data_IF_723686712353
#
_entry.id   IF_723686712353
#
_cell.length_a   1.000
_cell.length_b   1.000
_cell.length_c   1.000
_cell.angle_alpha   90.00
_cell.angle_beta   90.00
_cell.angle_gamma   90.00
#
_symmetry.space_group_name_H-M   'P 1'
#
loop_
_entity.id
_entity.type
_entity.pdbx_description
1 polymer ?
#
# COMPACT_ATOMS: atom_id res chain seq x y z
N UNK A 1 -8.31 6.83 -6.43
CA UNK A 1 -7.15 7.80 -6.96
C UNK A 1 -5.87 7.04 -6.68
N UNK A 2 -4.52 7.34 -7.32
CA UNK A 2 -2.98 7.01 -6.90
C UNK A 2 -2.69 6.93 -5.70
N UNK A 3 -2.82 8.29 -4.94
CA UNK A 3 -2.27 8.58 -3.77
C UNK A 3 -2.79 7.66 -2.66
N UNK A 4 -3.88 6.82 -2.67
CA UNK A 4 -4.59 5.79 -1.98
C UNK A 4 -4.40 4.74 -1.83
N UNK A 5 -3.73 3.94 -2.98
CA UNK A 5 -3.64 3.08 -3.63
C UNK A 5 -2.27 2.55 -3.21
N UNK A 6 -1.35 3.71 -3.19
CA UNK A 6 0.45 3.74 -2.88
C UNK A 6 0.27 3.44 -1.44
N UNK A 7 -0.88 4.38 -0.55
CA UNK A 7 -0.91 4.20 0.81
C UNK A 7 -0.72 2.64 1.15
N UNK A 8 -2.01 2.38 0.74
CA UNK A 8 -3.14 1.05 0.86
C UNK A 8 -1.63 -0.47 0.56
N UNK A 9 -1.05 -0.10 -0.86
CA UNK A 9 -0.25 -0.74 -0.58
C UNK A 9 0.61 -1.00 0.24
N UNK A 10 1.53 0.06 0.92
CA UNK A 10 2.60 -0.09 1.79
C UNK A 10 1.82 -0.63 3.00
N UNK A 11 1.02 -0.25 3.36
CA UNK A 11 0.40 -0.66 4.45
C UNK A 11 0.13 -2.17 4.73
N UNK A 12 -0.36 -2.82 2.88
CA UNK A 12 -1.01 -4.24 2.92
C UNK A 12 0.90 -5.07 3.19
N UNK A 13 1.95 -4.24 2.40
CA UNK A 13 3.21 -5.09 2.75
C UNK A 13 3.65 -4.79 3.78
N UNK A 14 3.55 -3.42 4.78
CA UNK A 14 4.20 -4.10 6.17
C UNK A 14 3.27 -5.29 7.01
N UNK A 15 1.97 -5.12 6.64
CA UNK A 15 1.81 -6.30 7.43
C UNK A 15 1.59 -7.65 7.00
N UNK A 16 2.05 -8.40 5.57
CA UNK A 16 1.95 -9.50 4.94
C UNK A 16 3.23 -9.36 4.78
N UNK A 17 4.02 -10.81 4.63
CA UNK A 17 5.06 -11.45 4.31
C UNK A 17 4.91 -11.19 2.53
N UNK A 18 4.27 -11.37 1.80
CA UNK A 18 4.73 -10.91 0.21
C UNK A 18 3.23 -11.13 -0.17
N UNK A 19 2.82 -10.24 -1.44
CA UNK A 19 2.01 -10.22 -2.16
C UNK A 19 1.98 -9.97 -3.28
N UNK A 20 1.60 -10.46 -4.46
CA UNK A 20 2.33 -10.98 -5.90
C UNK A 20 1.63 -9.44 -6.83
N UNK A 21 2.20 -9.07 -7.54
CA UNK A 21 1.43 -8.03 -8.58
C UNK A 21 -0.11 -8.72 -9.35
N UNK A 22 -0.22 -9.62 -9.16
CA UNK A 22 -1.39 -10.00 -9.60
C UNK A 22 -2.66 -9.61 -8.28
N UNK A 23 -2.11 -10.03 -7.52
CA UNK A 23 -3.27 -9.74 -6.10
C UNK A 23 -3.57 -8.27 -6.16
N UNK A 24 -2.35 -7.42 -6.15
CA UNK A 24 -2.72 -6.09 -6.05
C UNK A 24 -3.69 -5.27 -7.21
N UNK A 25 -2.99 -6.06 -8.13
CA UNK A 25 -3.93 -5.38 -9.43
C UNK A 25 -5.74 -6.23 -9.52
N UNK A 26 -5.90 -6.97 -8.94
CA UNK A 26 -7.33 -7.45 -8.89
C UNK A 26 -7.47 -6.59 -7.74
N UNK A 27 -7.46 -6.49 -6.77
CA UNK A 27 -7.55 -5.92 -5.28
C UNK A 27 -7.52 -3.86 -6.03
N UNK A 28 -7.22 -3.61 -6.69
CA UNK A 28 -7.19 -2.19 -7.07
C UNK A 28 -7.73 -2.31 -8.57
N UNK A 29 -8.27 -2.90 -9.10
CA UNK A 29 -8.87 -3.05 -10.65
C UNK A 29 -8.21 -2.20 -11.53
N UNK A 30 -6.13 -2.82 -11.79
CA UNK A 30 -6.16 -1.99 -12.33
C UNK A 30 -4.60 -3.28 -12.95
N UNK A 31 -4.10 -2.49 -14.14
CA UNK A 31 -3.27 -3.47 -14.70
C UNK A 31 -1.78 -4.04 -14.11
N UNK A 32 -1.39 -4.49 -13.89
CA UNK A 32 0.12 -5.32 -13.33
C UNK A 32 1.10 -4.27 -13.72
N UNK A 33 1.05 -3.86 -14.97
CA UNK A 33 1.73 -2.72 -15.24
C UNK A 33 1.38 -1.49 -14.21
N UNK A 34 0.60 -1.06 -13.81
CA UNK A 34 0.58 -0.42 -13.27
C UNK A 34 1.04 -0.44 -11.76
N UNK A 35 0.81 -1.49 -11.12
CA UNK A 35 1.36 -2.17 -10.08
C UNK A 35 2.99 -1.98 -9.94
N UNK A 36 3.73 -2.75 -11.13
CA UNK A 36 4.95 -2.44 -11.05
C UNK A 36 5.13 -0.61 -10.75
N UNK A 37 4.65 0.05 -11.69
CA UNK A 37 4.84 1.63 -11.32
C UNK A 37 4.74 2.12 -9.82
N UNK A 38 3.60 1.72 -9.57
CA UNK A 38 3.59 2.19 -7.77
C UNK A 38 4.40 1.74 -7.35
N UNK A 39 5.02 0.49 -7.50
CA UNK A 39 6.16 -0.26 -6.55
C UNK A 39 7.07 0.47 -6.92
N UNK A 40 7.93 1.17 -8.22
CA UNK A 40 8.80 2.11 -8.20
C UNK A 40 8.53 3.18 -7.58
N UNK A 41 7.66 4.11 -7.36
CA UNK A 41 7.28 4.89 -6.99
C UNK A 41 7.55 4.95 -5.61
N UNK A 42 6.51 4.09 -5.12
CA UNK A 42 7.40 3.60 -3.31
C UNK A 42 8.63 3.23 -2.79
N UNK A 43 9.05 2.88 -4.18
CA UNK A 43 10.81 2.33 -3.75
C UNK A 43 11.68 3.77 -3.54
N UNK A 44 11.49 4.71 -5.12
CA UNK A 44 11.90 6.23 -4.86
C UNK A 44 11.17 7.03 -3.75
N UNK A 45 10.27 6.74 -3.05
CA UNK A 45 10.38 7.63 -1.82
C UNK A 45 10.60 6.87 -1.03
N UNK A 46 11.63 6.42 -0.77
CA UNK A 46 12.65 5.66 0.07
C UNK A 46 11.90 4.33 1.64
N UNK A 47 10.61 3.68 0.70
CA UNK A 47 10.32 2.62 1.26
C UNK A 47 10.89 1.15 0.57
N UNK A 48 11.87 0.62 1.39
CA UNK A 48 12.66 -0.37 0.51
C UNK A 48 11.54 -1.82 -0.05
N UNK A 49 11.19 -1.77 -0.96
CA UNK A 49 10.88 -3.19 -1.37
C UNK A 49 11.50 -3.84 -2.62
N UNK A 50 11.31 -5.44 -1.57
CA UNK A 50 11.99 -6.35 -2.42
C UNK A 50 10.97 -6.76 -3.84
N UNK A 51 11.69 -7.30 -4.81
CA UNK A 51 11.01 -7.77 -6.27
C UNK A 51 11.17 -9.59 -5.95
N UNK A 52 10.54 -10.15 -6.18
CA UNK A 52 10.20 -11.81 -5.90
C UNK A 52 9.94 -12.08 -7.26
N UNK A 53 11.08 -13.21 -7.97
CA UNK A 53 10.60 -13.63 -9.13
C UNK A 53 10.52 -15.21 -8.94
N UNK A 54 9.71 -15.91 -10.29
CA UNK A 54 9.19 -16.96 -10.50
C UNK A 54 7.51 -17.45 -9.33
N UNK A 55 7.83 -18.89 -9.17
CA UNK A 55 6.12 -18.96 -8.78
C UNK A 55 5.87 -18.49 -7.81
N UNK A 56 6.65 -18.22 -6.57
CA UNK A 56 6.62 -17.29 -5.54
C UNK A 56 6.50 -16.27 -5.49
N UNK A 57 6.25 -15.23 -6.99
CA UNK A 57 7.08 -13.75 -6.79
C UNK A 57 6.02 -12.99 -6.25
N UNK A 58 6.33 -11.92 -6.20
CA UNK A 58 5.38 -10.95 -6.02
C UNK A 58 6.57 -9.82 -5.18
N UNK A 59 6.21 -9.09 -4.41
CA UNK A 59 6.47 -8.34 -3.33
C UNK A 59 6.58 -7.62 -1.98
N UNK A 60 7.87 -7.67 -1.38
CA UNK A 60 7.81 -7.49 0.12
C UNK A 60 8.88 -6.50 0.67
N UNK A 61 8.51 -5.84 1.94
CA UNK A 61 9.68 -4.86 2.69
C UNK A 61 10.17 -5.51 3.32
N UNK A 62 12.15 -4.92 3.33
CA UNK A 62 12.58 -5.87 3.74
C UNK A 62 12.62 -5.63 5.80
N UNK A 63 12.96 -6.66 6.36
CA UNK A 63 12.22 -7.18 7.29
C UNK A 63 12.43 -6.33 8.71
N UNK A 64 13.97 -5.30 8.21
CA UNK A 64 14.81 -4.94 9.55
C UNK A 64 14.02 -3.37 8.95
N UNK A 65 13.58 -2.92 8.00
CA UNK A 65 12.47 -1.83 7.52
C UNK A 65 11.07 -2.20 8.81
N UNK A 66 10.56 -3.21 8.26
CA UNK A 66 9.17 -3.17 9.18
C UNK A 66 9.64 -3.80 10.21
N UNK A 67 10.67 -3.98 10.97
CA UNK A 67 10.43 -3.74 12.62
C UNK A 67 10.85 -2.46 13.12
N UNK A 68 11.47 -1.71 12.48
CA UNK A 68 11.53 -0.34 12.49
C UNK A 68 10.66 0.65 12.51
N UNK A 69 9.18 0.06 11.36
CA UNK A 69 8.24 1.17 10.86
C UNK A 69 6.89 0.41 11.67
N UNK A 70 6.71 -0.68 11.99
CA UNK A 70 5.76 -1.34 12.41
C UNK A 70 4.37 -0.32 13.11
N UNK A 71 4.62 0.58 13.69
CA UNK A 71 3.83 1.40 14.52
C UNK A 71 2.97 2.33 13.72
N UNK A 72 2.98 2.05 12.09
CA UNK A 72 2.03 2.73 11.41
C UNK A 72 1.14 1.72 11.24
N UNK A 73 -0.06 1.38 11.92
CA UNK A 73 -1.46 1.00 12.11
C UNK A 73 -2.20 1.18 10.75
N UNK A 74 -3.12 0.46 10.18
CA UNK A 74 -4.25 0.88 10.07
C UNK A 74 -5.04 1.79 10.43
N UNK A 75 -4.83 1.80 11.47
CA UNK A 75 -5.95 2.79 12.37
C UNK A 75 -5.11 4.25 12.28
N UNK A 76 -3.98 4.10 12.28
CA UNK A 76 -2.64 5.50 12.09
C UNK A 76 -3.05 6.01 10.65
N UNK A 77 -3.12 5.20 9.60
CA UNK A 77 -3.34 5.26 8.27
C UNK A 77 -4.79 6.13 8.19
N UNK A 78 -5.79 5.79 8.88
CA UNK A 78 -6.92 5.79 8.75
C UNK A 78 -7.05 7.72 9.37
N UNK A 79 -6.55 7.62 10.90
CA UNK A 79 -6.25 8.88 11.09
C UNK A 79 -5.55 9.97 9.80
N UNK A 80 -4.73 9.55 9.65
CA UNK A 80 -3.37 10.29 8.31
C UNK A 80 -4.64 11.27 7.34
N UNK A 81 -5.12 10.12 6.90
CA UNK A 81 -6.13 10.34 6.01
C UNK A 81 -7.52 10.98 5.96
N UNK A 82 -7.77 10.97 6.92
CA UNK A 82 -9.31 12.03 8.12
C UNK A 82 -8.73 13.02 7.67
N UNK A 83 -7.36 13.52 7.98
CA UNK A 83 -6.65 14.77 8.29
C UNK A 83 -6.18 15.32 6.37
N UNK A 84 -5.75 14.20 5.79
CA UNK A 84 -5.94 14.98 4.45
C UNK A 84 -7.09 15.25 3.62
N UNK A 85 -8.24 14.55 4.14
CA UNK A 85 -9.65 14.87 3.53
C UNK A 85 -9.53 16.42 3.81
N UNK A 86 -9.58 16.88 5.43
CA UNK A 86 -10.16 17.84 5.62
C UNK A 86 -8.86 19.28 4.93
N UNK A 87 -8.07 19.06 4.89
CA UNK A 87 -7.04 19.72 4.20
C UNK A 87 -7.29 20.18 2.49
N UNK A 88 -7.89 19.09 1.96
CA UNK A 88 -8.01 18.81 0.51
C UNK A 88 -9.48 17.99 0.28
N UNK A 89 -10.24 19.17 -0.27
CA UNK A 89 -11.23 18.57 -0.35
C UNK A 89 -11.58 17.64 -1.79
N UNK A 90 -10.88 17.44 -2.07
CA UNK A 90 -10.80 16.95 -4.03
C UNK A 90 -10.33 15.32 -3.52
N UNK A 91 -10.14 15.20 -2.45
CA UNK A 91 -9.74 13.75 -1.99
C UNK A 91 -11.32 12.99 -1.15
N UNK A 92 -12.68 13.80 -1.81
CA UNK A 92 -13.54 13.26 -1.18
C UNK A 92 -14.12 12.08 -1.49
N UNK A 93 -13.99 11.69 -2.84
CA UNK A 93 -14.29 10.54 -3.96
C UNK A 93 -13.39 9.11 -2.94
N UNK A 94 -12.78 8.97 -2.42
CA UNK A 94 -11.79 8.51 -1.70
C UNK A 94 -12.13 7.46 -0.99
N UNK A 95 -12.56 6.33 -1.33
CA UNK A 95 -13.22 4.88 -0.19
C UNK A 95 -12.19 4.54 0.13
N UNK A 96 -11.07 5.34 0.72
CA UNK A 96 -9.78 4.24 1.77
C UNK A 96 -10.45 3.83 2.75
N UNK A 97 -11.32 4.49 3.50
CA UNK A 97 -11.22 3.93 4.90
C UNK A 97 -12.13 2.20 4.52
N UNK A 98 -13.12 2.64 3.60
CA UNK A 98 -13.76 1.45 3.78
C UNK A 98 -12.59 0.46 3.09
N UNK A 99 -11.68 0.63 2.26
CA UNK A 99 -10.65 -0.02 1.69
C UNK A 99 -9.47 -0.91 2.70
N UNK A 100 -8.93 -0.06 3.54
CA UNK A 100 -8.42 -0.03 5.04
C UNK A 100 -9.53 -1.09 6.06
N UNK A 101 -10.49 -0.72 6.28
CA UNK A 101 -11.05 -1.56 6.92
C UNK A 101 -11.30 -3.17 6.78
N UNK A 102 -11.45 -3.22 5.28
CA UNK A 102 -11.15 -4.39 4.69
C UNK A 102 -9.95 -5.46 4.87
N UNK A 103 -9.13 -4.84 4.92
CA UNK A 103 -7.89 -5.49 5.99
C UNK A 103 -7.56 -5.37 7.59
N UNK A 104 -8.64 -4.98 8.21
CA UNK A 104 -8.47 -4.95 9.52
C UNK A 104 -9.13 -6.51 10.06
N UNK A 105 -8.64 -7.31 10.88
CA UNK A 105 -8.65 -8.76 11.18
C UNK A 105 -8.95 -8.60 12.69
#
# INVERSE_FOLDING_TARGET
MKIERLLTIIVMLLNRNRITANELAEKFEVSVRTIYRDIETINLAGIPIISHSGNNGGFSIYESYKLNHQVLTLNNLSSLLSVLKDINSTVDDIDLESSIESYKI
#
